data_IF_954257689265
#
_entry.id   IF_954257689265
#
_cell.length_a   1.000
_cell.length_b   1.000
_cell.length_c   1.000
_cell.angle_alpha   90.00
_cell.angle_beta   90.00
_cell.angle_gamma   90.00
#
_symmetry.space_group_name_H-M   'P 1'
#
loop_
_entity.id
_entity.type
_entity.pdbx_description
1 polymer ?
#
# COMPACT_ATOMS: atom_id res chain seq x y z
N UNK A 1 -0.74 -28.44 -14.48
CA UNK A 1 -0.94 -28.67 -13.38
C UNK A 1 0.66 -29.26 -13.03
N UNK A 2 1.01 -28.99 -11.70
CA UNK A 2 2.40 -29.51 -11.33
C UNK A 2 1.99 -30.13 -9.94
N UNK A 3 3.05 -31.61 -10.63
CA UNK A 3 2.57 -32.80 -10.00
C UNK A 3 3.55 -33.57 -9.10
N UNK A 4 5.10 -32.64 -8.63
CA UNK A 4 5.65 -33.57 -7.74
C UNK A 4 6.06 -32.47 -6.88
N UNK A 5 6.13 -33.37 -5.84
CA UNK A 5 5.85 -32.74 -4.39
C UNK A 5 8.00 -33.11 -3.57
N UNK A 6 7.97 -31.76 -3.02
CA UNK A 6 9.53 -31.50 -2.48
C UNK A 6 9.07 -31.56 -0.90
N UNK A 7 9.61 -32.38 -0.09
CA UNK A 7 9.48 -31.88 1.71
C UNK A 7 10.65 -31.62 1.98
N UNK A 8 10.87 -30.87 2.96
CA UNK A 8 12.00 -30.23 4.01
C UNK A 8 11.32 -30.56 5.37
N UNK A 9 12.75 -31.00 6.27
CA UNK A 9 12.17 -30.93 7.79
C UNK A 9 12.22 -29.16 7.98
N UNK A 10 11.62 -28.97 9.40
CA UNK A 10 11.41 -27.68 9.82
C UNK A 10 10.90 -27.80 11.12
N UNK A 11 11.00 -26.59 11.80
CA UNK A 11 10.68 -26.69 13.55
C UNK A 11 8.81 -26.48 12.99
N UNK A 12 8.23 -26.00 14.39
CA UNK A 12 6.71 -25.92 14.39
C UNK A 12 6.70 -24.54 13.91
N UNK A 13 7.95 -23.95 14.85
CA UNK A 13 7.88 -22.27 14.30
C UNK A 13 8.76 -21.77 12.93
N UNK A 14 9.45 -22.86 12.33
CA UNK A 14 9.08 -21.71 11.29
C UNK A 14 8.55 -22.51 10.15
N UNK A 15 7.67 -23.55 10.55
CA UNK A 15 6.21 -23.93 9.55
C UNK A 15 5.47 -22.78 9.97
N UNK A 16 5.22 -22.38 10.62
CA UNK A 16 4.30 -21.00 11.19
C UNK A 16 4.62 -19.79 10.43
N UNK A 17 5.79 -19.38 10.55
CA UNK A 17 6.63 -18.10 9.90
C UNK A 17 6.57 -18.51 8.68
N UNK A 18 6.75 -19.44 8.11
CA UNK A 18 6.84 -19.32 6.37
C UNK A 18 5.17 -19.31 6.24
N UNK A 19 4.15 -19.80 6.77
CA UNK A 19 2.81 -19.55 6.44
C UNK A 19 2.01 -18.45 6.27
N UNK A 20 2.85 -17.46 7.64
CA UNK A 20 2.73 -16.09 7.50
C UNK A 20 2.96 -15.49 6.56
N UNK A 21 4.35 -15.75 6.20
CA UNK A 21 5.00 -14.97 4.95
C UNK A 21 4.11 -15.09 3.93
N UNK A 22 3.88 -16.55 3.51
CA UNK A 22 2.89 -16.74 2.38
C UNK A 22 1.52 -15.48 2.58
N UNK A 23 1.33 -15.76 3.54
CA UNK A 23 -0.47 -15.48 3.61
C UNK A 23 0.20 -13.66 3.26
N UNK A 24 0.77 -12.75 4.00
CA UNK A 24 1.55 -11.62 3.78
C UNK A 24 1.83 -10.66 1.94
N UNK A 25 2.41 -12.04 1.28
CA UNK A 25 2.73 -12.35 0.10
C UNK A 25 1.43 -12.54 -0.77
N UNK A 26 0.11 -12.98 -0.19
CA UNK A 26 -1.17 -13.50 -0.73
C UNK A 26 -0.66 -14.42 -1.74
N UNK A 27 -0.05 -15.54 -1.17
CA UNK A 27 0.66 -16.44 -2.00
C UNK A 27 0.54 -17.41 -1.49
N UNK A 28 0.27 -19.33 -1.92
CA UNK A 28 0.01 -20.18 -1.32
C UNK A 28 1.58 -20.52 -0.66
N UNK A 29 1.66 -21.56 0.49
CA UNK A 29 2.52 -21.80 1.11
C UNK A 29 3.94 -22.10 -0.33
N UNK A 30 3.23 -22.89 -0.86
CA UNK A 30 4.16 -24.18 -1.98
C UNK A 30 4.64 -22.67 -2.65
N UNK A 31 3.88 -21.99 -3.08
CA UNK A 31 4.18 -20.69 -4.58
C UNK A 31 5.11 -19.60 -3.85
N UNK A 32 4.87 -19.81 -2.28
CA UNK A 32 5.78 -18.64 -1.45
C UNK A 32 7.30 -19.23 -1.64
N UNK A 33 7.39 -20.66 -0.88
CA UNK A 33 8.60 -21.15 -0.98
C UNK A 33 9.22 -21.73 -2.10
N UNK A 34 9.14 -21.86 -3.16
CA UNK A 34 9.01 -21.88 -4.47
C UNK A 34 10.13 -20.49 -5.10
N UNK A 35 8.87 -19.61 -4.65
CA UNK A 35 9.69 -18.17 -5.49
C UNK A 35 10.57 -17.64 -4.54
N UNK A 36 11.02 -17.66 -3.31
CA UNK A 36 11.68 -17.57 -2.44
C UNK A 36 13.11 -18.61 -3.03
N UNK A 37 12.59 -19.41 -3.12
CA UNK A 37 13.90 -20.65 -3.35
C UNK A 37 14.60 -20.12 -5.04
N UNK A 38 13.67 -19.65 -5.58
CA UNK A 38 14.18 -19.47 -7.15
C UNK A 38 14.54 -18.00 -7.42
N UNK A 39 14.73 -17.11 -5.63
CA UNK A 39 15.28 -15.88 -5.58
C UNK A 39 14.41 -14.32 -6.59
N UNK A 40 13.09 -15.30 -6.95
CA UNK A 40 12.06 -13.67 -6.94
C UNK A 40 11.79 -13.54 -5.70
N UNK A 41 11.98 -11.85 -5.87
CA UNK A 41 11.56 -10.62 -4.72
C UNK A 41 9.49 -11.39 -4.53
N UNK A 42 10.02 -11.63 -3.37
CA UNK A 42 8.50 -11.77 -2.81
C UNK A 42 7.91 -10.30 -2.30
N UNK A 43 7.10 -9.53 -3.02
CA UNK A 43 6.87 -8.23 -2.27
C UNK A 43 5.18 -8.91 -1.53
N UNK A 44 5.36 -8.28 -0.13
CA UNK A 44 4.54 -8.13 0.60
C UNK A 44 3.00 -7.57 0.47
N UNK A 45 2.19 -7.99 -0.05
CA UNK A 45 1.30 -7.25 -0.24
C UNK A 45 0.85 -6.31 0.53
N UNK A 46 0.73 -4.53 -0.45
CA UNK A 46 -0.01 -3.46 0.64
C UNK A 46 -1.09 -3.95 0.99
N UNK A 47 -1.90 -4.11 2.37
CA UNK A 47 -2.26 -3.83 3.39
C UNK A 47 -3.52 -3.18 2.64
N UNK A 48 -5.14 -3.37 2.91
CA UNK A 48 -5.99 -2.51 2.89
C UNK A 48 -5.78 -0.58 3.28
N UNK A 49 -5.42 -0.80 4.50
CA UNK A 49 -5.00 0.63 4.76
C UNK A 49 -4.12 1.01 3.98
N UNK A 50 -2.74 0.64 3.87
CA UNK A 50 -1.99 0.59 2.77
C UNK A 50 -1.89 1.53 1.65
N UNK A 51 -2.90 0.39 1.20
CA UNK A 51 -3.50 0.77 -0.14
C UNK A 51 -5.24 1.76 0.03
N UNK A 52 -5.62 2.51 0.77
CA UNK A 52 -6.23 3.56 0.46
C UNK A 52 -5.22 4.52 1.28
N UNK A 53 -4.10 4.46 1.81
CA UNK A 53 -2.92 5.96 2.34
C UNK A 53 -2.41 5.94 0.57
N UNK A 54 -1.57 5.15 -0.11
CA UNK A 54 -1.97 5.21 -1.44
C UNK A 54 -2.35 5.71 -2.88
N UNK A 55 -3.76 5.67 -2.70
CA UNK A 55 -4.74 6.36 -3.08
C UNK A 55 -4.96 7.89 -3.09
N UNK A 56 -4.71 7.83 -1.13
CA UNK A 56 -4.67 9.36 -0.82
C UNK A 56 -3.67 10.46 -1.51
N UNK A 57 -2.74 9.41 -1.04
CA UNK A 57 -1.35 10.51 -2.25
C UNK A 57 -0.93 10.88 -3.33
N UNK A 58 -2.05 9.81 -3.87
CA UNK A 58 -2.33 9.66 -5.82
C UNK A 58 -2.93 11.07 -5.44
N UNK A 59 -3.82 11.21 -5.22
CA UNK A 59 -4.97 12.22 -5.32
C UNK A 59 -4.16 13.54 -4.71
N UNK A 60 -3.76 13.57 -3.55
CA UNK A 60 -2.92 14.84 -3.68
C UNK A 60 -1.69 15.37 -4.53
N UNK A 61 -1.23 14.36 -5.08
CA UNK A 61 -0.13 14.74 -6.23
C UNK A 61 -0.73 15.35 -6.98
N UNK A 62 -1.99 14.82 -7.48
CA UNK A 62 -2.45 15.45 -8.22
C UNK A 62 -3.09 16.94 -8.57
N UNK A 63 -3.72 17.14 -7.02
CA UNK A 63 -4.19 18.29 -6.62
C UNK A 63 -2.96 19.34 -6.69
N UNK A 64 -1.89 18.85 -6.01
CA UNK A 64 -0.80 19.81 -6.09
C UNK A 64 -0.21 20.31 -7.49
N UNK A 65 -0.31 19.08 -8.35
CA UNK A 65 0.36 19.60 -9.22
C UNK A 65 -1.08 20.68 -10.47
N UNK A 66 -2.22 20.05 -10.15
CA UNK A 66 -3.45 21.13 -10.34
C UNK A 66 -3.00 22.83 -10.09
N UNK A 67 -2.47 22.74 -8.49
CA UNK A 67 -2.43 24.23 -7.98
C UNK A 67 -1.14 24.75 -8.88
N UNK A 68 0.14 23.86 -8.75
CA UNK A 68 1.55 24.40 -9.23
C UNK A 68 1.35 25.17 -10.75
N UNK A 69 0.09 24.53 -11.79
CA UNK A 69 -0.28 24.69 -13.23
C UNK A 69 -0.84 26.39 -12.78
N UNK A 70 -2.18 26.33 -12.21
CA UNK A 70 -2.80 27.34 -11.94
C UNK A 70 -2.10 28.81 -11.75
N UNK A 71 -0.91 28.20 -10.45
CA UNK A 71 0.28 29.31 -9.95
C UNK A 71 0.96 30.00 -11.39
N UNK A 72 1.24 29.17 -11.95
CA UNK A 72 2.04 29.13 -13.40
C UNK A 72 1.24 30.35 -14.16
N UNK A 73 -0.09 30.19 -14.35
CA UNK A 73 -0.98 30.53 -15.01
C UNK A 73 -1.62 31.55 -15.01
N UNK A 74 -1.39 32.28 -13.36
CA UNK A 74 -2.13 33.20 -12.37
C UNK A 74 -3.68 32.97 -12.61
N UNK A 75 -4.15 32.15 -12.68
CA UNK A 75 -5.46 31.62 -12.34
C UNK A 75 -6.20 32.38 -11.02
N UNK A 76 -7.39 32.73 -11.56
CA UNK A 76 -7.58 33.38 -10.10
C UNK A 76 -8.62 32.68 -9.44
N UNK A 77 -8.67 31.44 -9.49
CA UNK A 77 -9.22 30.33 -9.48
C UNK A 77 -8.37 29.45 -8.04
N UNK A 78 -7.21 29.74 -8.52
CA UNK A 78 -6.25 29.46 -7.76
C UNK A 78 -6.13 29.48 -5.73
N UNK A 79 -6.76 30.29 -4.88
CA UNK A 79 -6.94 30.74 -3.72
C UNK A 79 -8.46 29.45 -3.60
N UNK A 80 -9.45 29.46 -3.92
CA UNK A 80 -10.52 28.62 -3.45
C UNK A 80 -9.58 26.94 -4.09
N UNK A 81 -8.93 26.99 -4.76
CA UNK A 81 -8.83 25.59 -4.82
C UNK A 81 -7.72 24.71 -3.81
N UNK A 82 -6.71 25.79 -3.32
CA UNK A 82 -5.91 25.44 -1.85
C UNK A 82 -6.18 25.16 -0.73
N UNK A 83 -7.45 26.32 -0.74
CA UNK A 83 -8.33 26.48 0.38
C UNK A 83 -9.37 24.77 0.33
N UNK A 84 -9.66 24.28 -0.41
CA UNK A 84 -10.32 23.27 -0.40
C UNK A 84 -9.52 22.03 -0.63
N UNK A 85 -7.70 22.35 -0.98
CA UNK A 85 -7.06 20.96 -0.42
C UNK A 85 -6.76 21.02 0.82
N UNK A 86 -6.50 22.15 1.77
CA UNK A 86 -6.69 22.49 3.06
C UNK A 86 -7.63 22.03 3.46
N UNK A 87 -9.03 21.59 3.49
CA UNK A 87 -10.12 21.60 4.33
C UNK A 87 -9.88 19.85 3.71
N UNK A 88 -9.35 19.22 2.66
CA UNK A 88 -9.54 18.13 2.65
C UNK A 88 -8.93 17.32 3.73
N UNK A 89 -7.23 17.47 3.61
CA UNK A 89 -6.58 17.13 3.86
C UNK A 89 -7.05 17.52 5.84
N UNK A 90 -7.46 18.22 5.92
CA UNK A 90 -8.05 18.54 7.59
C UNK A 90 -8.88 17.75 8.07
N UNK A 91 -10.12 17.39 6.91
CA UNK A 91 -11.01 16.30 7.29
C UNK A 91 -10.47 14.72 7.42
N UNK A 92 -9.07 14.65 6.63
CA UNK A 92 -8.26 13.17 6.40
C UNK A 92 -7.75 13.43 7.64
N UNK A 93 -6.59 14.46 8.22
CA UNK A 93 -6.26 14.60 9.66
C UNK A 93 -7.18 14.08 11.07
N UNK A 94 -8.46 15.00 10.76
CA UNK A 94 -9.28 14.68 11.97
C UNK A 94 -9.84 12.84 12.26
N UNK A 95 -10.05 12.41 10.83
CA UNK A 95 -10.60 10.93 11.12
C UNK A 95 -9.23 10.18 11.31
N UNK A 96 -8.21 10.54 11.14
CA UNK A 96 -7.01 10.40 12.11
C UNK A 96 -6.97 9.91 13.74
N UNK A 97 -7.06 11.28 13.94
CA UNK A 97 -7.32 11.60 15.29
C UNK A 97 -8.25 10.65 15.92
N UNK A 98 -9.81 10.50 15.34
CA UNK A 98 -10.59 9.86 15.90
C UNK A 98 -10.55 8.56 16.23
N UNK A 99 -9.67 7.95 15.15
CA UNK A 99 -9.42 6.23 15.07
C UNK A 99 -8.40 6.10 17.00
N UNK A 100 -7.76 7.08 17.50
CA UNK A 100 -6.91 6.72 17.98
C UNK A 100 -7.19 7.10 19.52
N UNK A 101 -8.57 6.84 19.50
CA UNK A 101 -9.43 7.02 20.94
C UNK A 101 -10.23 5.24 20.90
#
# INVERSE_FOLDING_TARGET
MKRTYIKFRCSIYEKKLLQKRAERAGLSLSEYCRSSAFGHTVIERLTEEQLDHYKMLVKYKGNFTRIGNMFRKHNPKLTSEVEQLAEEIRTHLNNFKRRKK
#
